data_IF_846506581728
#
_entry.id   IF_846506581728
#
_cell.length_a   1.000
_cell.length_b   1.000
_cell.length_c   1.000
_cell.angle_alpha   90.00
_cell.angle_beta   90.00
_cell.angle_gamma   90.00
#
_symmetry.space_group_name_H-M   'P 1'
#
loop_
_entity.id
_entity.type
_entity.pdbx_description
1 polymer ?
#
# COMPACT_ATOMS: atom_id res chain seq x y z
N UNK A 1 75.20 -33.54 18.45
CA UNK A 1 74.11 -33.75 19.34
C UNK A 1 73.32 -32.30 18.52
N UNK A 2 72.17 -32.93 18.53
CA UNK A 2 70.77 -32.07 17.63
C UNK A 2 69.74 -32.25 18.85
N UNK A 3 69.49 -31.52 19.81
CA UNK A 3 68.25 -31.15 20.39
C UNK A 3 66.79 -30.88 19.49
N UNK A 4 66.22 -31.77 19.02
CA UNK A 4 64.79 -31.59 18.63
C UNK A 4 63.65 -31.27 20.09
N UNK A 5 63.90 -30.00 20.08
CA UNK A 5 62.83 -29.10 21.07
C UNK A 5 61.27 -28.68 20.06
N UNK A 6 60.11 -28.70 20.40
CA UNK A 6 59.21 -28.22 19.44
C UNK A 6 58.53 -28.98 18.57
N UNK A 7 57.59 -30.01 18.58
CA UNK A 7 56.46 -30.67 18.12
C UNK A 7 55.32 -30.32 18.63
N UNK A 8 55.35 -29.68 20.08
CA UNK A 8 53.91 -29.78 20.50
C UNK A 8 53.59 -28.10 20.41
N UNK A 9 54.07 -27.36 19.82
CA UNK A 9 53.80 -26.42 19.81
C UNK A 9 52.65 -26.07 18.51
N UNK A 10 52.52 -26.48 17.32
CA UNK A 10 51.37 -26.51 15.99
C UNK A 10 50.50 -26.86 16.95
N UNK A 11 50.03 -28.16 17.26
CA UNK A 11 48.74 -28.52 17.75
C UNK A 11 48.42 -27.53 19.21
N UNK A 12 48.87 -26.64 19.68
CA UNK A 12 48.05 -25.73 20.35
C UNK A 12 47.72 -24.39 19.67
N UNK A 13 48.60 -24.06 18.79
CA UNK A 13 47.53 -23.27 17.67
C UNK A 13 46.61 -23.74 16.84
N UNK A 14 46.85 -24.92 16.56
CA UNK A 14 45.41 -25.30 16.07
C UNK A 14 44.26 -25.77 16.85
N UNK A 15 44.77 -26.01 18.00
CA UNK A 15 43.55 -26.11 19.19
C UNK A 15 42.94 -24.68 19.50
N UNK A 16 43.51 -24.01 19.56
CA UNK A 16 42.98 -22.57 19.95
C UNK A 16 41.90 -22.13 18.10
N UNK A 17 42.58 -22.58 17.43
CA UNK A 17 41.83 -21.96 15.99
C UNK A 17 40.43 -22.72 16.25
N UNK A 18 40.42 -23.93 16.10
CA UNK A 18 39.31 -24.77 16.53
C UNK A 18 38.42 -24.64 17.82
N UNK A 19 38.40 -23.88 19.16
CA UNK A 19 37.90 -23.12 19.71
C UNK A 19 37.04 -22.08 19.52
N UNK A 20 37.82 -21.03 18.43
CA UNK A 20 37.85 -19.64 18.37
C UNK A 20 36.65 -19.63 17.08
N UNK A 21 36.99 -20.84 16.09
CA UNK A 21 35.85 -21.49 15.33
C UNK A 21 34.47 -21.74 15.70
N UNK A 22 34.56 -22.48 17.00
CA UNK A 22 33.24 -22.93 17.65
C UNK A 22 32.87 -21.33 18.75
N UNK A 23 33.59 -20.65 18.79
CA UNK A 23 33.22 -19.89 19.44
C UNK A 23 32.32 -19.05 18.52
N UNK A 24 32.65 -18.38 17.50
CA UNK A 24 31.96 -17.60 16.08
C UNK A 24 31.06 -18.51 16.00
N UNK A 25 30.94 -19.87 16.22
CA UNK A 25 29.90 -20.65 15.49
C UNK A 25 28.63 -20.89 16.46
N UNK A 26 29.12 -21.07 17.74
CA UNK A 26 27.91 -20.43 18.76
C UNK A 26 27.74 -19.21 18.81
N UNK A 27 28.19 -17.87 18.84
CA UNK A 27 28.10 -16.44 18.43
C UNK A 27 26.99 -16.37 17.26
N UNK A 28 27.44 -16.91 16.13
CA UNK A 28 26.27 -17.35 14.96
C UNK A 28 24.64 -17.69 15.53
N UNK A 29 24.96 -18.77 15.86
CA UNK A 29 23.92 -19.61 16.00
C UNK A 29 22.58 -18.75 17.34
N UNK A 30 23.58 -17.99 18.38
CA UNK A 30 23.17 -17.32 19.48
C UNK A 30 22.13 -16.00 18.69
N UNK A 31 23.33 -15.50 17.84
CA UNK A 31 22.35 -14.55 16.95
C UNK A 31 21.15 -14.72 16.47
N UNK A 32 21.37 -16.05 15.26
CA UNK A 32 20.13 -16.19 14.62
C UNK A 32 19.42 -16.68 15.32
N UNK A 33 19.28 -17.19 16.75
CA UNK A 33 18.34 -17.67 17.18
C UNK A 33 17.54 -16.68 18.17
N UNK A 34 18.41 -14.98 18.32
CA UNK A 34 17.57 -14.45 19.08
C UNK A 34 17.65 -12.89 18.23
N UNK A 35 17.66 -13.42 16.86
CA UNK A 35 17.46 -12.05 16.06
C UNK A 35 15.27 -12.20 16.01
N UNK A 36 15.30 -11.40 16.87
CA UNK A 36 13.34 -11.26 16.92
C UNK A 36 13.10 -10.53 15.97
N UNK A 37 13.69 -10.57 14.76
CA UNK A 37 12.73 -9.67 13.53
C UNK A 37 12.03 -10.73 13.26
N UNK A 38 11.23 -11.75 13.48
CA UNK A 38 10.31 -12.53 13.08
C UNK A 38 8.99 -11.72 12.92
N UNK A 39 8.30 -10.13 13.61
CA UNK A 39 6.99 -9.59 13.49
C UNK A 39 7.17 -9.57 12.24
N UNK A 40 6.55 -10.28 10.91
CA UNK A 40 6.19 -9.64 10.00
C UNK A 40 4.76 -8.72 9.93
N UNK A 41 5.51 -7.70 9.49
CA UNK A 41 4.49 -6.49 9.76
C UNK A 41 3.17 -6.83 8.82
N UNK A 42 2.33 -7.09 9.21
CA UNK A 42 0.93 -7.62 8.06
C UNK A 42 0.76 -6.30 7.64
N UNK A 43 0.96 -6.52 6.08
CA UNK A 43 0.81 -6.00 5.18
C UNK A 43 -0.31 -5.31 5.00
N UNK A 44 -0.75 -4.46 5.44
CA UNK A 44 -1.80 -3.24 4.85
C UNK A 44 -1.72 -2.92 3.33
N UNK A 45 -2.63 -2.95 2.61
CA UNK A 45 -2.72 -2.79 1.35
C UNK A 45 -2.82 -1.28 1.16
N UNK A 46 -2.07 -1.09 0.16
CA UNK A 46 -1.89 0.81 -0.51
C UNK A 46 -3.20 1.19 -0.55
N UNK A 47 -3.37 2.56 -0.31
CA UNK A 47 -4.37 3.48 -0.43
C UNK A 47 -5.09 3.06 -1.93
N UNK A 48 -3.79 2.83 -3.07
CA UNK A 48 -3.97 2.91 -4.36
C UNK A 48 -4.53 1.34 -4.73
N UNK A 49 -4.31 0.48 -3.81
CA UNK A 49 -4.84 -0.54 -3.99
C UNK A 49 -6.30 -0.72 -3.59
N UNK A 50 -6.72 0.09 -2.40
CA UNK A 50 -8.26 -0.18 -2.13
C UNK A 50 -9.04 0.85 -3.60
N UNK A 51 -8.51 1.82 -3.88
CA UNK A 51 -8.70 2.62 -4.80
C UNK A 51 -9.32 1.75 -6.00
N UNK A 52 -8.02 0.59 -6.52
CA UNK A 52 -8.67 -0.25 -7.75
C UNK A 52 -9.58 -0.96 -7.11
N UNK A 53 -9.99 -1.55 -6.18
CA UNK A 53 -10.69 -2.40 -5.36
C UNK A 53 -12.43 -1.73 -5.75
N UNK A 54 -12.53 -0.62 -4.89
CA UNK A 54 -13.69 0.41 -5.03
C UNK A 54 -14.10 0.73 -6.40
N UNK A 55 -13.04 0.93 -7.22
CA UNK A 55 -13.28 1.51 -8.40
C UNK A 55 -14.16 0.22 -9.50
N UNK A 56 -13.63 -0.90 -8.90
CA UNK A 56 -14.31 -2.18 -9.91
C UNK A 56 -15.27 -2.28 -10.08
N UNK A 57 -16.49 -1.66 -8.80
CA UNK A 57 -17.86 -1.73 -8.51
C UNK A 57 -18.45 -0.04 -9.19
N UNK A 58 -17.75 0.98 -9.95
CA UNK A 58 -18.33 2.07 -10.33
C UNK A 58 -18.83 1.59 -12.00
N UNK A 59 -19.55 1.83 -12.47
CA UNK A 59 -19.95 1.87 -13.50
C UNK A 59 -21.59 2.88 -14.05
N UNK A 60 -21.60 3.55 -15.10
CA UNK A 60 -22.70 4.03 -16.05
C UNK A 60 -23.45 3.01 -16.46
N UNK A 61 -23.61 2.17 -16.70
CA UNK A 61 -24.24 1.28 -17.27
C UNK A 61 -25.42 1.10 -16.97
N UNK A 62 -26.51 1.63 -17.71
CA UNK A 62 -27.72 1.47 -17.25
C UNK A 62 -28.86 2.69 -16.42
N UNK A 63 -27.75 3.39 -16.74
CA UNK A 63 -28.19 4.54 -14.74
C UNK A 63 -28.40 5.91 -16.15
N UNK A 64 -29.73 6.76 -16.02
CA UNK A 64 -29.68 7.78 -16.51
C UNK A 64 -29.62 9.25 -15.68
N UNK A 65 -29.64 10.52 -16.16
CA UNK A 65 -29.58 11.57 -15.55
C UNK A 65 -30.62 11.56 -14.12
N UNK A 66 -31.83 10.86 -14.67
CA UNK A 66 -32.95 11.15 -13.66
C UNK A 66 -32.65 9.98 -12.27
N UNK A 67 -31.78 8.90 -12.98
CA UNK A 67 -31.83 7.95 -11.60
C UNK A 67 -30.24 7.36 -11.85
N UNK A 68 -29.71 8.38 -11.37
CA UNK A 68 -28.14 8.29 -11.55
C UNK A 68 -27.41 7.20 -10.34
N UNK A 69 -26.29 6.79 -10.84
CA UNK A 69 -25.80 5.64 -9.96
C UNK A 69 -24.81 6.98 -8.62
N UNK A 70 -25.56 7.04 -7.47
CA UNK A 70 -24.65 8.03 -6.68
C UNK A 70 -24.22 6.66 -5.47
N UNK A 71 -22.51 7.25 -5.32
CA UNK A 71 -22.05 6.72 -4.74
C UNK A 71 -21.40 7.62 -3.45
N UNK A 72 -22.03 7.47 -2.05
CA UNK A 72 -21.34 8.24 -1.06
C UNK A 72 -19.65 7.76 -0.80
N UNK A 73 -18.69 9.04 -0.48
CA UNK A 73 -17.62 8.74 0.03
C UNK A 73 -16.81 7.70 -0.73
N UNK A 74 -17.17 7.43 -2.08
CA UNK A 74 -16.71 6.47 -2.85
C UNK A 74 -15.51 5.49 -2.17
N UNK A 75 -14.14 6.66 -1.55
CA UNK A 75 -13.12 5.62 -1.37
C UNK A 75 -12.95 5.56 -0.23
N UNK A 76 -13.79 5.62 0.80
CA UNK A 76 -13.67 6.15 2.72
C UNK A 76 -12.37 6.68 3.20
N UNK A 77 -12.46 7.82 2.66
CA UNK A 77 -11.44 8.49 3.31
C UNK A 77 -11.58 10.35 3.43
N UNK A 78 -13.09 10.36 2.80
CA UNK A 78 -13.83 11.89 2.65
C UNK A 78 -15.38 11.59 2.37
N UNK A 79 -16.01 11.56 3.73
CA UNK A 79 -17.03 11.52 3.90
C UNK A 79 -18.13 12.72 3.54
N UNK A 80 -17.57 13.50 3.37
CA UNK A 80 -18.10 14.98 2.57
C UNK A 80 -18.46 14.73 0.83
N UNK A 81 -18.00 13.78 0.26
CA UNK A 81 -18.04 13.37 -0.91
C UNK A 81 -19.01 12.72 -1.68
N UNK A 82 -19.16 12.97 -2.97
CA UNK A 82 -19.81 11.69 -3.74
C UNK A 82 -19.45 11.19 -5.16
N UNK A 83 -19.49 10.51 -5.63
CA UNK A 83 -19.51 10.08 -6.88
C UNK A 83 -20.37 9.69 -7.57
N UNK A 84 -21.12 10.81 -8.84
CA UNK A 84 -22.37 10.63 -9.91
C UNK A 84 -22.06 9.65 -10.91
N UNK A 85 -22.56 8.56 -11.55
CA UNK A 85 -22.22 8.30 -12.73
C UNK A 85 -23.69 8.10 -13.55
N UNK A 86 -23.58 8.54 -14.90
CA UNK A 86 -25.18 8.38 -15.54
C UNK A 86 -24.45 8.16 -16.92
N UNK A 87 -25.63 7.80 -17.83
CA UNK A 87 -24.99 7.86 -19.52
C UNK A 87 -26.08 8.82 -19.78
N UNK A 88 -25.71 9.38 -20.97
CA UNK A 88 -26.59 10.20 -22.15
C UNK A 88 -26.61 9.87 -23.52
N UNK A 89 -27.64 9.63 -24.10
CA UNK A 89 -28.09 9.55 -25.46
C UNK A 89 -26.65 10.27 -26.82
N UNK A 90 -26.72 11.50 -26.26
CA UNK A 90 -25.94 12.29 -26.56
C UNK A 90 -24.54 12.97 -25.64
N UNK A 91 -23.84 13.52 -27.00
CA UNK A 91 -22.41 13.97 -25.47
C UNK A 91 -22.77 15.46 -25.33
N UNK A 92 -23.07 15.71 -24.14
CA UNK A 92 -23.19 16.86 -23.14
C UNK A 92 -22.38 16.80 -22.08
N UNK A 93 -22.20 18.52 -22.09
CA UNK A 93 -20.93 18.94 -20.87
C UNK A 93 -22.00 19.21 -19.78
N UNK A 94 -21.77 18.18 -18.98
CA UNK A 94 -23.05 18.37 -17.47
C UNK A 94 -22.12 19.10 -16.79
N UNK A 95 -23.30 20.13 -15.47
CA UNK A 95 -22.89 21.14 -14.80
C UNK A 95 -23.79 20.91 -13.30
N UNK A 96 -22.56 20.53 -12.44
CA UNK A 96 -23.00 20.24 -10.50
C UNK A 96 -22.61 21.71 -9.92
N UNK A 97 -24.44 22.04 -9.12
CA UNK A 97 -24.31 22.57 -8.79
C UNK A 97 -24.29 22.33 -7.14
N UNK A 98 -23.15 22.19 -6.08
CA UNK A 98 -23.28 22.02 -4.62
C UNK A 98 -23.91 23.84 -3.73
N UNK A 99 -25.29 23.34 -3.43
CA UNK A 99 -25.97 24.24 -2.18
C UNK A 99 -25.42 25.01 -1.22
N UNK A 100 -24.59 25.76 -1.09
CA UNK A 100 -23.98 26.19 -0.07
C UNK A 100 -24.92 27.19 1.16
N UNK A 101 -24.51 27.24 1.79
CA UNK A 101 -25.36 28.17 3.43
C UNK A 101 -26.30 29.80 2.24
N UNK A 102 -25.06 30.10 1.66
CA UNK A 102 -25.44 31.36 0.93
C UNK A 102 -24.79 31.40 -0.29
N UNK A 103 -24.46 32.09 -1.25
CA UNK A 103 -24.31 32.69 -2.80
C UNK A 103 -22.95 32.26 -2.73
N UNK A 104 -22.07 32.62 -1.60
CA UNK A 104 -20.06 32.78 -1.78
C UNK A 104 -19.71 31.19 -1.09
N UNK A 105 -20.76 30.42 -0.44
CA UNK A 105 -20.31 29.09 -0.35
C UNK A 105 -20.75 27.79 -1.22
N UNK A 106 -21.84 27.94 -2.27
CA UNK A 106 -22.12 27.67 -3.30
C UNK A 106 -21.19 27.28 -4.34
N UNK A 107 -21.34 25.97 -4.96
CA UNK A 107 -19.83 25.80 -5.63
C UNK A 107 -20.64 25.22 -7.18
N UNK A 108 -20.37 25.76 -8.32
CA UNK A 108 -20.38 25.27 -9.78
C UNK A 108 -19.54 24.98 -10.20
N UNK A 109 -19.66 23.58 -10.75
CA UNK A 109 -18.09 23.15 -11.88
C UNK A 109 -19.14 22.55 -13.05
N UNK A 110 -18.59 22.94 -14.18
CA UNK A 110 -18.80 22.13 -15.61
C UNK A 110 -17.96 21.10 -16.17
N UNK A 111 -18.41 19.99 -16.46
CA UNK A 111 -17.38 19.06 -16.65
C UNK A 111 -17.42 19.24 -18.16
N UNK A 112 -16.34 18.35 -18.72
CA UNK A 112 -15.84 18.03 -20.26
C UNK A 112 -17.34 17.50 -20.77
N UNK A 113 -17.39 17.32 -22.06
CA UNK A 113 -18.48 16.88 -22.87
C UNK A 113 -18.33 15.14 -23.05
N UNK A 114 -19.43 14.39 -22.77
CA UNK A 114 -19.23 13.18 -23.22
C UNK A 114 -20.31 12.38 -22.99
N UNK A 115 -20.29 10.86 -23.52
CA UNK A 115 -22.06 10.17 -23.06
C UNK A 115 -21.62 9.33 -22.00
N UNK A 116 -21.01 9.04 -21.08
CA UNK A 116 -20.58 8.36 -19.73
C UNK A 116 -19.82 9.60 -18.88
N UNK A 117 -20.56 10.00 -17.77
CA UNK A 117 -20.92 10.74 -17.17
C UNK A 117 -19.95 9.97 -15.53
N UNK A 118 -18.72 10.79 -15.09
CA UNK A 118 -18.40 10.36 -13.43
C UNK A 118 -17.92 11.81 -13.06
N UNK A 119 -18.67 12.27 -12.26
CA UNK A 119 -18.90 13.44 -11.69
C UNK A 119 -18.39 13.35 -9.81
N UNK A 120 -17.37 13.70 -9.80
CA UNK A 120 -16.78 13.81 -8.43
C UNK A 120 -17.12 14.87 -7.77
#
# INVERSE_FOLDING_TARGET
>A
MKKRTKQKAPYFIIGGILILILIVGGIYLYLDRHSSFHDKLESVASLVTEQVRYEADFTTEGYTLENANVVLDPYHISPLTALIMFETEESVAPTVTIEGKDKWTTYTHTFEEGTEHYLP
#
